data_IF_674232370261
#
_entry.id   IF_674232370261
#
_cell.length_a   1.000
_cell.length_b   1.000
_cell.length_c   1.000
_cell.angle_alpha   90.00
_cell.angle_beta   90.00
_cell.angle_gamma   90.00
#
_symmetry.space_group_name_H-M   'P 1'
#
loop_
_entity.id
_entity.type
_entity.pdbx_description
1 polymer ?
#
# COMPACT_ATOMS: atom_id res chain seq x y z
N UNK A 1 -11.08 1.76 16.78
CA UNK A 1 -11.62 2.69 15.47
C UNK A 1 -12.08 1.45 14.67
N UNK A 2 -12.74 1.82 13.43
CA UNK A 2 -12.29 0.89 12.54
C UNK A 2 -11.73 1.59 11.61
N UNK A 3 -10.74 0.63 10.72
CA UNK A 3 -9.63 0.90 9.76
C UNK A 3 -10.81 1.74 8.60
N UNK A 4 -10.53 3.17 8.08
CA UNK A 4 -10.78 3.77 7.26
C UNK A 4 -10.32 3.26 5.91
N UNK A 5 -9.80 2.75 5.83
CA UNK A 5 -8.93 1.96 4.58
C UNK A 5 -8.15 0.60 4.69
N UNK A 6 -8.10 -0.32 3.69
CA UNK A 6 -7.79 -1.45 3.75
C UNK A 6 -7.44 -1.87 2.50
N UNK A 7 -5.74 -2.47 2.59
CA UNK A 7 -5.21 -2.54 1.56
C UNK A 7 -5.12 -3.95 1.32
N UNK A 8 -5.67 -4.73 0.55
CA UNK A 8 -5.85 -5.77 0.26
C UNK A 8 -4.78 -6.65 -0.26
N UNK A 9 -3.34 -6.59 -0.40
CA UNK A 9 -2.39 -7.28 -0.31
C UNK A 9 -2.80 -8.46 -0.83
N UNK A 10 -3.29 -9.39 -0.05
CA UNK A 10 -3.17 -10.86 0.05
C UNK A 10 -4.27 -11.31 -1.18
N UNK A 11 -4.86 -10.48 -2.28
CA UNK A 11 -5.75 -10.64 -2.93
C UNK A 11 -4.66 -10.92 -4.04
N UNK A 12 -3.69 -10.30 -4.15
CA UNK A 12 -2.41 -10.02 -5.08
C UNK A 12 -1.45 -10.92 -4.93
N UNK A 13 -1.00 -11.03 -3.50
CA UNK A 13 0.52 -11.73 -3.42
C UNK A 13 -0.12 -13.14 -2.46
N UNK A 14 -1.39 -13.58 -2.30
CA UNK A 14 -1.78 -15.05 -1.73
C UNK A 14 -1.11 -14.83 -0.08
N UNK A 15 -1.67 -15.84 0.65
CA UNK A 15 -1.13 -15.84 2.21
C UNK A 15 0.06 -15.50 2.30
N UNK A 16 0.42 -14.60 3.62
CA UNK A 16 1.44 -14.19 4.31
C UNK A 16 2.11 -15.42 4.23
N UNK A 17 3.95 -15.50 4.26
CA UNK A 17 5.19 -16.54 4.39
C UNK A 17 5.83 -16.01 5.43
N UNK A 18 6.42 -17.00 6.24
CA UNK A 18 7.29 -16.76 7.43
C UNK A 18 9.01 -16.24 6.49
N UNK A 19 9.36 -14.45 6.83
CA UNK A 19 10.65 -14.52 6.58
C UNK A 19 11.92 -14.91 6.25
N UNK A 20 12.58 -15.13 5.13
CA UNK A 20 13.64 -15.89 4.99
C UNK A 20 14.63 -14.93 4.47
N UNK A 21 16.04 -15.67 4.33
CA UNK A 21 17.31 -14.78 4.54
C UNK A 21 17.29 -13.46 3.11
N UNK A 22 16.58 -14.11 2.01
CA UNK A 22 16.64 -13.42 1.23
C UNK A 22 15.42 -12.10 0.77
N UNK A 23 14.09 -12.49 1.49
CA UNK A 23 12.95 -11.66 2.06
C UNK A 23 13.34 -10.17 1.55
N UNK A 24 12.21 -9.56 0.82
CA UNK A 24 12.40 -7.87 0.93
C UNK A 24 12.61 -7.99 2.64
N UNK A 25 13.21 -6.99 2.79
CA UNK A 25 13.75 -6.09 3.97
C UNK A 25 12.45 -4.71 4.31
N UNK A 26 11.88 -4.27 5.22
CA UNK A 26 11.23 -2.82 4.99
C UNK A 26 12.26 -1.78 4.94
N UNK A 27 11.96 -0.71 4.15
CA UNK A 27 12.84 0.39 3.72
C UNK A 27 12.89 1.12 5.15
N UNK A 28 11.47 1.11 5.84
CA UNK A 28 11.66 2.09 7.45
C UNK A 28 11.20 1.05 8.18
N UNK A 29 11.29 0.82 9.07
CA UNK A 29 10.84 -0.14 10.39
C UNK A 29 10.45 0.27 10.90
N UNK A 30 9.17 -0.36 11.72
CA UNK A 30 8.09 0.65 12.32
C UNK A 30 7.83 -0.95 13.49
N UNK A 31 8.68 -0.09 14.94
CA UNK A 31 8.92 -1.25 16.23
C UNK A 31 7.40 -1.45 17.03
N UNK A 32 6.21 -1.22 16.30
CA UNK A 32 4.61 -1.33 17.18
C UNK A 32 3.90 -2.14 15.73
N UNK A 33 4.63 -2.19 14.81
CA UNK A 33 3.39 -2.66 13.91
C UNK A 33 3.58 -4.21 13.86
N UNK A 34 2.20 -4.69 13.40
CA UNK A 34 2.40 -5.77 12.72
C UNK A 34 2.71 -5.95 11.52
N UNK A 35 3.72 -6.94 11.47
CA UNK A 35 4.59 -6.85 9.99
C UNK A 35 4.56 -8.76 9.28
N UNK A 36 4.03 -8.50 8.48
CA UNK A 36 3.51 -9.34 7.31
C UNK A 36 4.42 -9.46 5.79
N UNK A 37 5.34 -10.81 5.66
CA UNK A 37 5.82 -10.66 4.27
C UNK A 37 5.19 -11.65 3.29
N UNK A 38 4.92 -11.15 2.00
CA UNK A 38 4.54 -12.13 0.98
C UNK A 38 5.70 -12.15 -0.01
N UNK A 39 5.24 -12.84 -0.86
CA UNK A 39 6.32 -13.49 -2.22
C UNK A 39 5.07 -14.40 -3.10
N UNK A 40 5.09 -14.61 -4.28
CA UNK A 40 4.94 -15.26 -4.99
C UNK A 40 5.11 -14.69 -6.63
N UNK A 41 4.53 -15.38 -7.55
CA UNK A 41 4.73 -14.93 -8.97
C UNK A 41 4.49 -13.30 -9.74
N UNK A 42 4.24 -12.67 -8.58
CA UNK A 42 4.44 -11.15 -8.96
C UNK A 42 5.40 -10.33 -8.23
N UNK A 43 6.25 -11.00 -7.31
CA UNK A 43 7.13 -10.58 -6.70
C UNK A 43 6.95 -10.56 -5.24
N UNK A 44 7.87 -9.98 -4.49
CA UNK A 44 8.04 -9.53 -2.93
C UNK A 44 7.43 -8.14 -2.60
N UNK A 45 6.99 -8.69 -1.59
CA UNK A 45 6.20 -7.47 -0.42
C UNK A 45 6.12 -7.62 1.21
N UNK A 46 6.43 -6.62 1.71
CA UNK A 46 5.98 -6.61 3.13
C UNK A 46 5.50 -5.70 3.30
N UNK A 47 4.50 -5.77 4.26
CA UNK A 47 3.59 -4.82 4.94
C UNK A 47 3.68 -5.05 6.40
N UNK A 48 3.67 -3.55 7.16
CA UNK A 48 3.96 -3.04 8.06
C UNK A 48 2.30 -2.40 8.28
N UNK A 49 1.64 -2.82 9.83
CA UNK A 49 0.21 -2.04 10.33
C UNK A 49 0.72 -1.50 11.79
N UNK A 50 0.47 -0.64 11.84
CA UNK A 50 -0.01 0.19 13.07
C UNK A 50 -1.51 0.83 13.27
N UNK A 51 -2.13 0.03 14.47
CA UNK A 51 -3.10 0.90 14.52
C UNK A 51 -3.15 1.33 16.21
N UNK A 52 -3.05 2.66 15.99
CA UNK A 52 -3.01 3.75 17.18
C UNK A 52 -4.41 3.95 17.44
N UNK A 53 -4.23 4.70 18.70
CA UNK A 53 -5.94 5.30 18.96
C UNK A 53 -6.23 6.59 18.10
N UNK A 54 -5.32 7.22 17.60
CA UNK A 54 -6.20 8.19 16.82
C UNK A 54 -5.64 8.28 15.54
N UNK A 55 -4.99 7.30 14.76
CA UNK A 55 -4.30 7.33 13.65
C UNK A 55 -3.96 6.30 12.63
N UNK A 56 -3.97 5.44 12.10
CA UNK A 56 -3.71 4.03 11.02
C UNK A 56 -2.57 5.03 10.37
N UNK A 57 -1.47 3.62 10.35
CA UNK A 57 -0.13 4.05 9.84
C UNK A 57 0.06 2.50 8.88
N UNK A 58 -0.48 2.36 7.63
CA UNK A 58 0.32 1.17 7.02
C UNK A 58 1.71 2.04 5.97
N UNK A 59 2.81 1.02 6.02
CA UNK A 59 3.87 0.86 5.15
C UNK A 59 4.32 -0.31 4.49
N UNK A 60 3.49 -0.09 3.15
CA UNK A 60 4.03 -1.26 2.03
C UNK A 60 5.27 -1.20 1.16
N UNK A 61 6.03 -2.17 1.52
CA UNK A 61 7.04 -1.99 0.78
C UNK A 61 7.19 -3.07 -0.15
N UNK A 62 7.16 -2.98 -1.57
CA UNK A 62 7.11 -3.96 -2.80
C UNK A 62 8.37 -3.77 -4.02
N UNK A 63 8.93 -5.76 -4.07
CA UNK A 63 9.41 -5.57 -5.07
C UNK A 63 8.86 -6.36 -6.57
N UNK A 64 8.93 -5.80 -7.59
CA UNK A 64 8.08 -5.83 -9.07
C UNK A 64 8.79 -6.34 -9.96
N UNK A 65 8.66 -7.35 -10.16
CA UNK A 65 9.05 -8.31 -11.93
C UNK A 65 8.35 -7.37 -13.08
N UNK A 66 6.95 -7.23 -12.50
CA UNK A 66 5.67 -6.19 -13.34
C UNK A 66 4.37 -5.53 -12.96
N UNK A 67 4.24 -4.76 -13.89
CA UNK A 67 2.97 -4.01 -13.43
C UNK A 67 1.85 -4.89 -12.44
N UNK A 68 1.47 -4.12 -11.44
CA UNK A 68 0.25 -5.29 -10.72
C UNK A 68 -1.02 -4.25 -10.14
N UNK A 69 -1.95 -4.79 -9.81
CA UNK A 69 -2.96 -3.87 -9.30
C UNK A 69 -3.45 -4.28 -7.92
N UNK A 70 -3.68 -3.53 -7.06
CA UNK A 70 -3.55 -3.91 -5.40
C UNK A 70 -5.34 -2.89 -4.49
N UNK A 71 -6.06 -4.17 -4.89
CA UNK A 71 -7.52 -4.17 -4.39
C UNK A 71 -7.40 -3.15 -3.32
N UNK A 72 -7.70 -1.74 -2.87
CA UNK A 72 -8.23 -1.06 -1.82
C UNK A 72 -9.44 -0.91 -1.70
N UNK A 73 -9.88 -0.95 0.00
CA UNK A 73 -11.19 -0.43 -0.06
C UNK A 73 -11.41 0.54 1.13
N UNK A 74 -11.99 1.74 0.85
CA UNK A 74 -12.64 2.52 1.81
C UNK A 74 -14.42 2.39 2.60
N UNK A 75 -13.38 1.97 3.71
CA UNK A 75 -15.10 2.14 4.32
C UNK A 75 -15.61 3.05 4.71
N UNK A 76 -15.15 4.13 5.21
CA UNK A 76 -15.23 5.53 5.82
C UNK A 76 -14.67 6.73 5.18
N UNK A 77 -15.28 7.81 4.79
CA UNK A 77 -14.91 8.59 3.99
C UNK A 77 -14.17 9.46 5.05
N UNK A 78 -12.72 10.34 4.09
CA UNK A 78 -12.07 10.55 5.20
C UNK A 78 -10.68 11.45 4.26
N UNK A 79 -9.75 12.04 5.11
CA UNK A 79 -8.19 12.33 4.56
C UNK A 79 -7.28 11.61 4.37
N UNK A 80 -7.05 10.93 3.43
CA UNK A 80 -6.11 10.22 3.13
C UNK A 80 -4.17 10.57 2.76
N UNK A 81 -3.48 9.95 3.89
CA UNK A 81 -2.27 10.90 2.94
C UNK A 81 -1.50 9.53 2.74
N UNK A 82 -0.76 9.74 1.32
CA UNK A 82 -0.35 8.75 1.01
C UNK A 82 1.59 9.46 0.60
N UNK A 83 2.48 8.96 1.01
CA UNK A 83 3.78 9.18 0.45
C UNK A 83 4.27 7.95 -0.32
N UNK A 84 4.98 8.31 -1.51
CA UNK A 84 5.57 7.18 -2.34
C UNK A 84 7.18 7.57 -2.02
N UNK A 85 7.81 6.73 -1.74
CA UNK A 85 9.02 6.65 -1.92
C UNK A 85 9.31 5.57 -3.02
N UNK A 86 10.20 6.53 -4.17
CA UNK A 86 10.73 5.74 -5.11
C UNK A 86 11.58 6.24 -6.63
N UNK A 87 12.74 5.58 -6.95
CA UNK A 87 13.11 6.11 -7.65
C UNK A 87 12.87 5.70 -9.20
N UNK A 88 11.82 4.72 -9.05
CA UNK A 88 11.06 4.34 -10.49
C UNK A 88 10.20 5.05 -11.11
N UNK A 89 8.89 4.58 -10.69
CA UNK A 89 7.74 5.93 -11.47
C UNK A 89 6.32 5.88 -10.53
N UNK A 90 5.85 7.08 -10.95
CA UNK A 90 4.60 7.45 -9.85
C UNK A 90 3.32 5.93 -9.92
N UNK A 91 2.48 5.94 -9.23
CA UNK A 91 1.54 5.04 -8.99
C UNK A 91 0.63 5.91 -8.99
N UNK A 92 -0.57 5.49 -9.28
CA UNK A 92 -2.51 5.26 -9.42
C UNK A 92 -3.06 5.02 -8.52
N UNK A 93 -3.67 5.87 -8.17
CA UNK A 93 -5.06 5.29 -7.06
C UNK A 93 -6.64 5.71 -8.38
N UNK A 94 -7.19 4.59 -8.45
CA UNK A 94 -8.21 4.65 -9.44
C UNK A 94 -9.58 4.20 -8.45
N UNK A 95 -10.25 5.18 -8.22
CA UNK A 95 -11.92 4.71 -7.84
C UNK A 95 -12.67 3.91 -9.35
N UNK A 96 -13.00 2.72 -8.71
CA UNK A 96 -13.43 1.68 -9.42
C UNK A 96 -15.07 1.75 -10.13
N UNK A 97 -15.56 2.38 -9.57
CA UNK A 97 -16.99 2.87 -9.48
C UNK A 97 -16.96 4.62 -10.62
N UNK A 98 -16.48 5.43 -10.16
CA UNK A 98 -16.23 6.66 -10.68
C UNK A 98 -15.19 7.00 -11.75
N UNK A 99 -14.43 5.56 -12.15
CA UNK A 99 -13.28 5.76 -12.91
C UNK A 99 -12.75 7.31 -12.84
N UNK A 100 -12.07 7.82 -11.78
CA UNK A 100 -11.33 8.71 -11.18
C UNK A 100 -10.59 8.43 -11.09
N UNK A 101 -8.98 9.15 -11.84
CA UNK A 101 -7.77 8.53 -11.20
C UNK A 101 -6.86 9.38 -10.53
N UNK A 102 -6.13 8.91 -9.83
CA UNK A 102 -4.95 9.78 -8.99
C UNK A 102 -4.09 9.59 -9.03
N UNK A 103 -2.85 10.35 -9.45
CA UNK A 103 -2.13 9.94 -9.46
C UNK A 103 -0.71 10.63 -8.18
N UNK A 104 -0.28 9.58 -7.56
CA UNK A 104 1.05 10.31 -6.46
C UNK A 104 2.11 9.87 -7.37
N UNK A 105 2.77 10.83 -7.68
CA UNK A 105 4.43 11.24 -8.06
C UNK A 105 5.84 10.43 -7.29
N UNK A 106 6.78 10.07 -7.63
CA UNK A 106 7.88 9.79 -6.44
C UNK A 106 8.16 10.61 -5.39
N UNK A 107 8.18 10.24 -4.79
CA UNK A 107 9.17 11.05 -3.30
C UNK A 107 8.55 12.55 -3.10
N UNK A 108 6.96 12.15 -3.14
CA UNK A 108 6.10 13.13 -2.65
C UNK A 108 5.18 12.21 -1.92
N UNK A 109 4.38 13.71 -1.10
CA UNK A 109 3.10 13.10 -0.37
C UNK A 109 1.99 14.03 -1.33
N UNK A 110 0.84 13.08 -1.29
CA UNK A 110 -0.34 13.44 -1.41
C UNK A 110 -1.43 13.13 -0.62
N UNK A 111 -2.66 14.28 -0.34
CA UNK A 111 -3.68 14.57 0.44
C UNK A 111 -4.59 13.75 -0.77
N UNK A 112 -5.79 12.93 -0.38
CA UNK A 112 -6.79 12.54 -0.63
C UNK A 112 -8.01 12.81 -0.08
N UNK A 113 -9.24 13.55 -0.27
CA UNK A 113 -10.65 12.84 0.34
C UNK A 113 -10.78 12.05 -0.61
N UNK A 114 -10.82 10.38 -0.14
CA UNK A 114 -11.03 9.62 -0.32
C UNK A 114 -13.07 8.75 0.44
N UNK A 115 -13.68 8.58 -0.65
CA UNK A 115 -14.87 8.64 -0.32
C UNK A 115 -15.25 6.82 0.03
N UNK A 116 -16.20 6.75 1.11
CA UNK A 116 -16.37 4.98 0.87
C UNK A 116 -16.83 4.62 -0.37
N UNK A 117 -15.92 3.41 -0.88
CA UNK A 117 -16.00 2.88 -2.56
C UNK A 117 -15.09 2.01 -2.39
N UNK A 118 -14.39 1.26 -3.64
CA UNK A 118 -13.32 0.41 -3.86
C UNK A 118 -12.94 1.09 -4.64
N UNK A 119 -11.71 0.29 -4.52
CA UNK A 119 -10.54 1.66 -5.15
C UNK A 119 -9.57 0.54 -5.94
N UNK A 120 -8.50 1.04 -6.99
CA UNK A 120 -7.27 -0.05 -7.49
C UNK A 120 -6.05 1.11 -6.93
N UNK A 121 -4.80 0.70 -6.45
CA UNK A 121 -3.53 0.58 -6.85
C UNK A 121 -2.82 0.34 -7.96
N UNK A 122 -2.79 1.03 -8.96
CA UNK A 122 -1.58 0.42 -9.72
C UNK A 122 -0.24 0.77 -9.57
N UNK A 123 0.42 -0.19 -9.65
CA UNK A 123 1.79 -0.12 -9.12
C UNK A 123 2.64 -0.81 -9.97
N UNK A 124 3.13 -0.06 -10.95
CA UNK A 124 4.08 -0.39 -12.37
C UNK A 124 5.62 -1.62 -11.81
N UNK A 125 6.18 -1.95 -12.75
CA UNK A 125 6.96 -2.66 -12.18
C UNK A 125 8.04 -1.85 -11.56
N UNK A 126 9.02 -2.20 -10.62
CA UNK A 126 10.04 -1.08 -9.74
C UNK A 126 9.99 -1.98 -8.65
N UNK A 127 10.91 -0.75 -7.24
CA UNK A 127 10.51 -1.03 -5.95
C UNK A 127 9.77 0.44 -5.38
N UNK A 128 9.31 -0.11 -4.76
CA UNK A 128 8.54 0.95 -4.01
C UNK A 128 8.31 0.92 -2.77
N UNK A 129 8.21 2.20 -1.92
CA UNK A 129 7.64 2.29 -0.45
C UNK A 129 6.66 3.32 -0.67
N UNK A 130 5.65 2.44 -0.23
CA UNK A 130 4.10 3.01 0.06
C UNK A 130 3.76 3.19 1.88
N UNK A 131 3.60 4.40 2.06
CA UNK A 131 3.12 5.00 3.27
C UNK A 131 1.89 5.80 2.93
N UNK A 132 0.70 5.00 4.37
CA UNK A 132 -0.40 5.89 4.02
C UNK A 132 -0.74 5.82 5.73
N UNK A 133 -1.35 6.89 5.84
CA UNK A 133 -1.60 7.58 7.39
C UNK A 133 -3.39 7.99 6.94
N UNK A 134 -3.85 7.51 8.37
CA UNK A 134 -5.34 8.48 8.09
C UNK A 134 -6.05 8.69 9.53
#
# INVERSE_FOLDING_TARGET
>A
MKTALQIDIAQVFDQPISPRTDTLKPSISMSNADYQHYENQHGQACLQQFDGMLGYINILDLHLPADIVIPMQVTASDIHIFYLLTEDRAIQIRDVQKRISYSISCNRGRYFYLTRSDYEIHVPAGRYTLINFY
#
